data_IF_817166640744
#
_entry.id   IF_817166640744
#
_cell.length_a   1.000
_cell.length_b   1.000
_cell.length_c   1.000
_cell.angle_alpha   90.00
_cell.angle_beta   90.00
_cell.angle_gamma   90.00
#
_symmetry.space_group_name_H-M   'P 1'
#
loop_
_entity.id
_entity.type
_entity.pdbx_description
1 polymer ?
#
# COMPACT_ATOMS: atom_id res chain seq x y z
N UNK A 1 -9.59 -12.25 25.39
CA UNK A 1 -9.06 -10.59 24.87
C UNK A 1 -7.21 -11.52 25.05
N UNK A 2 -6.65 -12.17 24.47
CA UNK A 2 -5.60 -12.20 24.54
C UNK A 2 -5.15 -12.49 23.02
N UNK A 3 -5.81 -13.55 22.17
CA UNK A 3 -5.91 -13.77 20.95
C UNK A 3 -6.10 -12.68 19.93
N UNK A 4 -6.68 -11.56 20.21
CA UNK A 4 -7.33 -10.20 19.70
C UNK A 4 -5.77 -9.72 19.71
N UNK A 5 -5.92 -9.12 20.40
CA UNK A 5 -4.33 -8.50 20.61
C UNK A 5 -2.82 -9.40 19.78
N UNK A 6 -2.49 -10.49 20.15
CA UNK A 6 -1.84 -11.35 19.50
C UNK A 6 -2.09 -11.35 17.94
N UNK A 7 -2.93 -11.27 17.28
CA UNK A 7 -3.59 -10.68 15.89
C UNK A 7 -3.23 -9.45 15.27
N UNK A 8 -3.55 -8.83 16.00
CA UNK A 8 -2.73 -7.13 16.13
C UNK A 8 -1.81 -7.12 16.14
N UNK A 9 -0.66 -7.53 17.08
CA UNK A 9 0.59 -7.80 16.97
C UNK A 9 1.37 -8.12 15.88
N UNK A 10 0.80 -9.65 15.27
CA UNK A 10 1.51 -9.93 14.07
C UNK A 10 0.79 -9.19 12.55
N UNK A 11 0.01 -8.74 12.77
CA UNK A 11 -0.67 -7.50 11.90
C UNK A 11 0.57 -6.24 11.76
N UNK A 12 0.74 -5.74 12.75
CA UNK A 12 1.76 -4.57 13.18
C UNK A 12 2.97 -5.38 12.59
N UNK A 13 3.85 -6.57 13.15
CA UNK A 13 5.02 -7.01 12.45
C UNK A 13 4.92 -7.28 11.26
N UNK A 14 3.54 -7.41 10.51
CA UNK A 14 3.66 -7.36 9.31
C UNK A 14 3.67 -6.42 8.35
N UNK A 15 3.46 -5.37 8.69
CA UNK A 15 3.16 -4.39 7.90
C UNK A 15 4.41 -2.78 8.76
N UNK A 16 5.05 -3.24 9.13
CA UNK A 16 5.83 -2.43 10.00
C UNK A 16 5.04 -1.65 11.18
N UNK A 17 6.10 -1.21 12.06
CA UNK A 17 5.44 -0.51 13.36
C UNK A 17 5.26 1.13 13.24
N UNK A 18 6.04 1.76 12.50
CA UNK A 18 6.16 3.01 12.53
C UNK A 18 5.75 3.60 11.12
N UNK A 19 4.79 2.72 10.71
CA UNK A 19 4.52 3.14 9.19
C UNK A 19 2.90 4.37 9.28
N UNK A 20 3.27 5.59 8.48
CA UNK A 20 1.98 5.95 8.22
C UNK A 20 1.81 6.10 6.50
N UNK A 21 0.12 6.65 6.00
CA UNK A 21 0.13 6.34 4.84
C UNK A 21 -0.70 7.66 4.48
N UNK A 22 0.28 8.15 3.43
CA UNK A 22 -0.64 9.24 2.64
C UNK A 22 -0.89 8.83 1.90
N UNK A 23 -2.54 9.83 1.55
CA UNK A 23 -3.01 8.77 0.16
C UNK A 23 -3.52 10.59 -0.66
N UNK A 24 -3.93 10.10 -1.79
CA UNK A 24 -5.07 11.21 -2.15
C UNK A 24 -6.24 10.88 -1.75
N UNK A 25 -7.36 12.19 -1.40
CA UNK A 25 -9.05 11.50 -1.19
C UNK A 25 -9.66 12.72 -1.58
N UNK A 26 -10.39 12.29 -2.68
CA UNK A 26 -11.58 13.38 -3.07
C UNK A 26 -11.70 14.52 -1.84
N UNK A 27 -11.82 15.42 -2.90
CA UNK A 27 -12.33 16.79 -1.87
C UNK A 27 -13.79 17.21 -1.73
N UNK A 28 -14.48 16.40 -0.30
CA UNK A 28 -15.73 16.96 -1.04
C UNK A 28 -15.93 18.36 -0.26
N UNK A 29 -16.53 19.39 -1.78
CA UNK A 29 -16.89 20.52 -1.22
C UNK A 29 -18.25 20.31 -1.10
N UNK A 30 -19.02 20.68 -0.34
CA UNK A 30 -20.37 20.90 -0.02
C UNK A 30 -21.58 19.87 -0.36
N UNK A 31 -20.96 18.39 0.19
CA UNK A 31 -22.50 17.58 -0.37
C UNK A 31 -22.42 16.87 -1.92
N UNK A 32 -21.63 18.19 -2.72
CA UNK A 32 -21.45 16.96 -4.26
C UNK A 32 -20.35 16.34 -4.19
N UNK A 33 -20.63 15.16 -3.86
CA UNK A 33 -19.87 13.91 -4.33
C UNK A 33 -19.60 14.21 -5.83
N UNK A 34 -18.34 15.11 -6.25
CA UNK A 34 -17.64 15.00 -7.46
C UNK A 34 -17.53 13.51 -8.21
N UNK A 35 -18.39 13.08 -8.48
CA UNK A 35 -18.37 11.39 -8.87
C UNK A 35 -16.58 10.98 -9.07
N UNK A 36 -16.97 9.59 -9.35
CA UNK A 36 -15.68 8.36 -9.10
C UNK A 36 -14.46 8.90 -9.59
N UNK A 37 -14.02 10.07 -10.07
CA UNK A 37 -12.94 10.02 -10.39
C UNK A 37 -12.27 11.21 -9.29
N UNK A 38 -12.08 10.22 -7.97
CA UNK A 38 -10.98 10.83 -7.42
C UNK A 38 -9.38 11.59 -8.24
N UNK A 39 -9.39 13.07 -8.07
CA UNK A 39 -8.14 13.48 -8.50
C UNK A 39 -7.20 13.41 -7.96
N UNK A 40 -6.41 12.55 -8.33
CA UNK A 40 -4.98 11.90 -7.74
C UNK A 40 -4.03 13.26 -7.43
N UNK A 41 -3.87 14.68 -6.45
CA UNK A 41 -2.98 15.14 -6.30
C UNK A 41 -1.84 14.94 -5.52
N UNK A 42 -1.25 14.16 -5.44
CA UNK A 42 -0.22 13.62 -4.94
C UNK A 42 0.61 12.99 -6.04
N UNK A 43 2.41 13.85 -5.46
CA UNK A 43 3.10 13.71 -6.35
C UNK A 43 4.44 13.34 -5.55
N UNK A 44 5.15 12.98 -6.70
CA UNK A 44 6.75 12.67 -6.34
C UNK A 44 7.37 14.16 -5.63
N UNK A 45 7.00 15.18 -6.25
CA UNK A 45 6.72 16.47 -5.33
C UNK A 45 6.89 16.84 -4.19
N UNK A 46 6.00 16.25 -3.81
CA UNK A 46 5.42 16.54 -2.29
C UNK A 46 6.26 15.12 -1.24
N UNK A 47 6.60 14.14 -2.32
CA UNK A 47 7.67 13.49 -1.33
C UNK A 47 9.04 13.87 -1.21
N UNK A 48 9.63 14.41 -2.06
CA UNK A 48 10.76 14.74 -1.53
C UNK A 48 10.83 16.40 -0.37
N UNK A 49 9.75 16.94 -1.08
CA UNK A 49 9.14 18.36 0.11
C UNK A 49 9.26 17.93 1.80
N UNK A 50 8.45 16.78 2.01
CA UNK A 50 8.24 15.48 3.18
C UNK A 50 9.59 15.34 3.63
N UNK A 51 10.52 15.20 2.61
CA UNK A 51 11.88 14.14 2.85
C UNK A 51 12.97 15.33 3.66
N UNK A 52 12.57 16.61 2.83
CA UNK A 52 13.28 17.65 2.73
C UNK A 52 13.00 18.20 4.61
N UNK A 53 11.65 18.60 5.26
CA UNK A 53 10.66 19.31 6.01
C UNK A 53 10.67 18.61 7.45
N UNK A 54 10.32 17.41 7.41
CA UNK A 54 10.68 16.64 8.51
C UNK A 54 11.48 15.46 8.90
N UNK A 55 12.63 16.00 9.69
CA UNK A 55 13.67 15.13 9.93
C UNK A 55 13.52 13.61 10.69
N UNK A 56 12.07 13.33 11.28
CA UNK A 56 11.95 12.33 11.86
C UNK A 56 11.06 11.37 10.56
N UNK A 57 10.96 11.40 9.58
CA UNK A 57 10.80 10.78 8.33
C UNK A 57 12.23 9.88 7.83
N UNK A 58 12.00 8.68 7.92
CA UNK A 58 13.42 8.21 7.74
C UNK A 58 13.43 7.85 6.10
N UNK A 59 12.45 7.00 5.78
CA UNK A 59 12.22 6.45 4.65
C UNK A 59 10.70 6.61 3.63
N UNK A 60 10.49 6.99 2.11
CA UNK A 60 9.26 6.91 1.92
C UNK A 60 9.17 6.08 0.90
N UNK A 61 8.06 5.32 0.58
CA UNK A 61 8.33 4.42 -0.55
C UNK A 61 6.85 5.31 -1.41
N UNK A 62 7.01 5.64 -2.46
CA UNK A 62 5.95 6.35 -2.87
C UNK A 62 5.27 4.92 -4.14
N UNK A 63 4.03 5.00 -4.34
CA UNK A 63 2.90 3.68 -4.66
C UNK A 63 2.69 4.18 -5.98
N UNK A 64 2.33 3.55 -6.53
CA UNK A 64 0.58 3.59 -7.56
C UNK A 64 0.25 1.82 -8.04
N UNK A 65 -1.03 1.78 -7.92
CA UNK A 65 -1.52 0.92 -8.35
C UNK A 65 -2.50 0.44 -8.84
N UNK A 66 -3.06 -0.63 -9.65
CA UNK A 66 -3.71 -1.29 -10.28
C UNK A 66 -4.50 -2.41 -10.25
N UNK A 67 -5.78 -2.84 -10.86
CA UNK A 67 -5.99 -4.46 -10.81
C UNK A 67 -6.27 -5.00 -11.90
N UNK A 68 -5.95 -5.64 -12.47
CA UNK A 68 -5.37 -6.34 -13.91
C UNK A 68 -5.91 -7.82 -13.97
N UNK A 69 -6.04 -8.26 -14.97
CA UNK A 69 -5.89 -9.96 -15.27
C UNK A 69 -4.00 -9.84 -15.70
N UNK A 70 -3.99 -10.79 -14.83
CA UNK A 70 -2.32 -11.48 -14.99
C UNK A 70 -2.02 -12.75 -16.15
N UNK A 71 -1.31 -12.36 -17.22
CA UNK A 71 -1.13 -14.11 -18.34
C UNK A 71 0.12 -14.44 -17.69
N UNK A 72 0.09 -15.66 -17.58
CA UNK A 72 1.35 -16.70 -17.73
C UNK A 72 1.25 -18.09 -18.15
N UNK A 73 2.09 -18.54 -18.90
CA UNK A 73 1.97 -20.09 -19.01
C UNK A 73 0.56 -20.55 -19.45
N UNK A 74 -0.24 -19.73 -20.90
CA UNK A 74 -1.60 -20.52 -20.85
C UNK A 74 -2.94 -20.31 -19.61
N UNK A 75 -2.52 -19.74 -18.41
CA UNK A 75 -3.25 -19.45 -17.29
C UNK A 75 -3.20 -17.70 -16.80
N UNK A 76 -4.14 -17.41 -16.37
CA UNK A 76 -4.84 -15.99 -16.30
C UNK A 76 -4.99 -15.52 -14.68
N UNK A 77 -4.78 -15.18 -13.81
CA UNK A 77 -4.85 -14.52 -12.71
C UNK A 77 -5.42 -12.77 -12.45
N UNK A 78 -6.83 -12.56 -12.12
CA UNK A 78 -6.47 -11.17 -11.72
C UNK A 78 -6.03 -10.74 -10.41
N UNK A 79 -5.18 -10.07 -10.44
CA UNK A 79 -4.55 -9.44 -8.90
C UNK A 79 -4.08 -7.98 -8.60
N UNK A 80 -3.47 -7.82 -7.60
CA UNK A 80 -3.18 -6.77 -7.54
C UNK A 80 -1.84 -5.99 -8.32
N UNK A 81 -1.86 -5.11 -8.81
CA UNK A 81 -0.05 -4.61 -9.13
C UNK A 81 0.13 -3.02 -8.85
N UNK A 82 1.64 -3.27 -7.61
CA UNK A 82 1.92 -2.33 -7.18
C UNK A 82 3.56 -1.66 -8.02
N UNK A 83 3.25 -0.60 -8.63
CA UNK A 83 4.89 0.37 -8.97
C UNK A 83 5.29 0.65 -7.55
N UNK A 84 6.55 0.81 -7.34
CA UNK A 84 7.12 1.13 -6.06
C UNK A 84 9.17 1.20 -6.16
N UNK A 85 9.67 1.49 -5.21
CA UNK A 85 10.98 1.66 -4.76
C UNK A 85 11.09 0.45 -4.28
N UNK A 86 12.54 0.46 -3.90
CA UNK A 86 13.31 -0.51 -3.06
C UNK A 86 12.62 -0.20 -1.61
N UNK A 87 12.30 0.36 -0.66
CA UNK A 87 12.08 1.00 0.07
C UNK A 87 10.42 0.35 0.93
N UNK A 88 9.47 0.04 -0.59
CA UNK A 88 8.88 -0.42 -0.01
C UNK A 88 8.89 -1.76 0.74
N UNK A 89 9.69 -2.76 0.45
CA UNK A 89 10.36 -4.23 0.88
C UNK A 89 10.66 -3.28 2.46
N UNK A 90 11.37 -3.33 2.63
CA UNK A 90 11.93 -2.34 4.22
C UNK A 90 10.78 -2.43 5.06
N UNK A 91 9.96 -1.41 4.40
CA UNK A 91 9.13 -0.80 5.47
C UNK A 91 7.95 -1.54 5.27
N UNK A 92 7.50 -2.44 4.45
CA UNK A 92 5.94 -3.81 5.04
C UNK A 92 6.73 -5.09 5.52
N UNK A 93 8.14 -4.98 5.62
CA UNK A 93 8.61 -6.08 6.65
C UNK A 93 8.83 -7.36 4.99
N UNK A 94 8.93 -6.71 4.43
CA UNK A 94 8.78 -8.56 3.03
C UNK A 94 10.36 -9.08 2.98
N UNK A 95 10.44 -10.17 2.79
CA UNK A 95 11.09 -11.03 2.87
C UNK A 95 11.29 -11.83 1.38
N UNK A 96 12.33 -12.49 1.21
CA UNK A 96 12.12 -12.93 -0.29
C UNK A 96 12.60 -14.48 -0.27
N UNK A 97 11.82 -15.43 -0.92
CA UNK A 97 11.86 -17.16 -0.75
C UNK A 97 12.86 -17.28 -1.51
N UNK A 98 12.74 -16.97 -3.11
CA UNK A 98 14.18 -16.77 -3.96
C UNK A 98 14.16 -15.70 -4.24
N UNK A 99 15.13 -15.63 -5.70
CA UNK A 99 15.08 -14.65 -6.68
C UNK A 99 15.77 -13.42 -5.65
N UNK A 100 15.93 -11.84 -6.13
CA UNK A 100 16.40 -10.67 -5.81
C UNK A 100 15.51 -10.13 -5.57
N UNK A 101 15.96 -8.48 -5.24
CA UNK A 101 15.15 -6.88 -4.79
C UNK A 101 15.49 -6.75 -6.66
N UNK A 102 15.02 -5.80 -6.73
CA UNK A 102 15.08 -4.65 -7.95
C UNK A 102 16.75 -4.35 -7.72
N UNK A 103 17.48 -4.00 -9.16
CA UNK A 103 18.92 -3.16 -9.35
C UNK A 103 18.20 -1.99 -9.63
N UNK A 104 19.89 -1.07 -8.53
CA UNK A 104 19.31 0.46 -8.90
C UNK A 104 18.90 0.73 -10.42
N UNK A 105 19.63 0.42 -11.51
CA UNK A 105 19.64 0.70 -12.52
C UNK A 105 18.32 0.34 -13.33
N UNK A 106 17.55 -0.91 -12.81
CA UNK A 106 16.36 -1.40 -13.19
C UNK A 106 15.19 -0.32 -12.54
N UNK A 107 15.41 0.60 -11.61
CA UNK A 107 14.54 1.32 -10.76
C UNK A 107 14.58 2.64 -11.75
N UNK A 108 15.97 2.91 -12.18
CA UNK A 108 16.46 4.54 -12.87
C UNK A 108 15.87 4.35 -14.38
N UNK A 109 16.17 2.84 -14.94
CA UNK A 109 15.68 3.03 -16.34
C UNK A 109 14.28 2.57 -16.57
N UNK A 110 13.41 2.08 -15.55
CA UNK A 110 12.12 1.58 -15.61
C UNK A 110 12.15 0.14 -15.93
N UNK A 111 12.79 -0.39 -16.05
CA UNK A 111 13.53 -1.90 -16.77
C UNK A 111 11.90 -2.65 -16.48
N UNK A 112 11.21 -3.42 -17.30
CA UNK A 112 10.16 -4.55 -17.32
C UNK A 112 10.50 -5.90 -16.17
N UNK A 113 10.90 -5.74 -15.34
CA UNK A 113 11.06 -6.46 -13.91
C UNK A 113 9.78 -6.83 -12.67
N UNK A 114 9.52 -7.86 -12.36
CA UNK A 114 8.27 -8.45 -11.41
C UNK A 114 9.09 -9.08 -10.07
N UNK A 115 8.54 -8.37 -9.21
CA UNK A 115 8.38 -9.80 -7.82
C UNK A 115 6.54 -9.93 -7.65
N UNK A 116 7.09 -10.96 -7.30
CA UNK A 116 5.50 -11.66 -7.55
C UNK A 116 5.26 -12.23 -5.81
N UNK A 117 3.96 -12.54 -5.84
CA UNK A 117 3.62 -13.29 -4.25
C UNK A 117 3.10 -14.54 -4.57
N UNK A 118 3.49 -15.47 -3.40
CA UNK A 118 2.86 -16.99 -3.40
C UNK A 118 1.49 -17.37 -4.54
N UNK A 119 0.75 -16.87 -3.89
CA UNK A 119 -0.86 -16.85 -4.39
C UNK A 119 -0.71 -16.46 -5.79
N UNK A 120 -0.02 -15.63 -6.64
CA UNK A 120 0.25 -15.26 -7.97
C UNK A 120 1.37 -16.48 -8.28
N UNK A 121 2.24 -16.92 -7.91
CA UNK A 121 3.19 -17.90 -8.13
C UNK A 121 2.02 -19.26 -8.08
N UNK A 122 0.94 -19.70 -7.78
CA UNK A 122 -0.17 -20.69 -7.19
C UNK A 122 -0.91 -20.96 -8.66
N UNK A 123 -1.21 -19.66 -8.99
CA UNK A 123 -2.12 -19.60 -9.91
C UNK A 123 -2.00 -19.77 -11.10
N UNK A 124 -0.64 -18.96 -11.77
CA UNK A 124 -0.04 -19.10 -13.01
C UNK A 124 1.30 -19.91 -12.87
N UNK A 125 1.82 -20.50 -12.39
CA UNK A 125 2.81 -21.23 -12.85
C UNK A 125 2.85 -23.26 -11.87
N UNK A 126 1.93 -22.78 -10.87
CA UNK A 126 1.49 -23.84 -10.58
C UNK A 126 3.35 -24.45 -9.91
N UNK A 127 4.11 -25.48 -10.45
CA UNK A 127 4.81 -26.62 -10.05
C UNK A 127 6.04 -25.83 -10.82
N UNK A 128 6.08 -24.78 -11.41
CA UNK A 128 6.84 -24.20 -12.78
C UNK A 128 7.44 -23.01 -11.69
N UNK A 129 8.84 -23.46 -11.60
CA UNK A 129 9.83 -21.85 -11.19
C UNK A 129 9.50 -20.85 -11.47
N UNK A 130 8.96 -20.00 -11.19
CA UNK A 130 8.43 -18.59 -11.97
C UNK A 130 10.01 -17.57 -12.38
N UNK A 131 11.04 -17.85 -12.01
CA UNK A 131 12.23 -16.76 -12.17
C UNK A 131 12.54 -16.96 -13.28
N UNK A 132 12.96 -16.07 -13.98
CA UNK A 132 13.00 -15.76 -15.33
C UNK A 132 12.09 -16.23 -16.65
N UNK A 133 10.68 -16.17 -15.84
CA UNK A 133 9.63 -16.39 -16.68
C UNK A 133 9.10 -14.91 -17.16
N UNK A 134 8.15 -15.29 -18.05
CA UNK A 134 7.58 -13.73 -18.39
C UNK A 134 5.82 -13.74 -17.73
N UNK A 135 5.62 -12.42 -17.44
CA UNK A 135 4.42 -12.49 -16.76
C UNK A 135 3.87 -11.15 -18.14
N UNK A 136 2.49 -10.93 -18.32
CA UNK A 136 2.03 -9.93 -19.22
C UNK A 136 1.38 -9.56 -18.57
N UNK A 137 1.94 -8.01 -17.74
CA UNK A 137 0.75 -6.95 -17.72
C UNK A 137 -0.08 -5.99 -18.12
N UNK A 138 -1.45 -6.49 -18.20
CA UNK A 138 -1.81 -5.25 -19.43
C UNK A 138 -1.45 -5.43 -21.06
N UNK A 139 -1.26 -6.58 -21.29
CA UNK A 139 -0.30 -7.41 -22.61
C UNK A 139 1.16 -6.91 -22.42
N UNK A 140 2.08 -6.03 -21.77
CA UNK A 140 3.12 -5.71 -21.32
C UNK A 140 4.09 -7.20 -20.56
N UNK A 141 4.65 -7.34 -21.60
CA UNK A 141 6.04 -8.47 -20.74
C UNK A 141 6.70 -7.54 -19.77
N UNK A 142 6.31 -8.77 -18.39
CA UNK A 142 7.53 -8.57 -17.20
C UNK A 142 8.25 -9.85 -17.42
N UNK A 143 9.62 -9.77 -16.80
CA UNK A 143 10.33 -11.04 -16.10
C UNK A 143 10.22 -10.65 -14.78
N UNK A 144 9.92 -12.07 -14.56
CA UNK A 144 10.18 -12.35 -12.81
C UNK A 144 11.24 -12.67 -12.51
N UNK A 145 11.57 -11.45 -11.33
CA UNK A 145 13.31 -11.70 -10.73
C UNK A 145 13.26 -11.81 -9.20
N UNK A 146 11.92 -12.18 -8.17
CA UNK A 146 11.96 -12.42 -7.52
C UNK A 146 10.79 -13.06 -6.77
N UNK A 147 10.67 -13.56 -5.81
CA UNK A 147 9.26 -14.69 -4.70
C UNK A 147 9.53 -13.90 -3.78
N UNK A 148 8.68 -13.39 -3.06
CA UNK A 148 8.20 -12.75 -2.03
C UNK A 148 7.73 -14.35 -1.14
N UNK A 149 8.52 -14.40 0.01
CA UNK A 149 7.81 -15.18 1.04
C UNK A 149 6.61 -15.12 1.62
N UNK A 150 5.58 -15.87 1.63
CA UNK A 150 4.43 -15.65 2.38
C UNK A 150 4.52 -15.39 3.89
N UNK A 151 3.15 -14.01 3.45
CA UNK A 151 2.76 -13.57 4.76
C UNK A 151 1.54 -13.74 5.39
N UNK A 152 0.77 -14.89 4.30
CA UNK A 152 -0.22 -15.07 4.71
C UNK A 152 -1.33 -13.97 4.19
N UNK A 153 -2.73 -13.94 4.96
CA UNK A 153 -3.42 -13.29 4.77
C UNK A 153 -4.92 -13.34 6.08
N UNK A 154 -5.44 -12.32 6.19
CA UNK A 154 -6.93 -12.11 7.27
C UNK A 154 -8.08 -12.73 6.09
N UNK A 155 -9.01 -13.40 6.58
CA UNK A 155 -10.38 -13.37 6.04
C UNK A 155 -10.59 -12.53 5.06
N UNK A 156 -10.15 -11.37 5.36
CA UNK A 156 -10.79 -10.21 4.46
C UNK A 156 -9.80 -9.50 2.77
N UNK A 157 -8.35 -10.25 3.16
CA UNK A 157 -7.30 -9.66 2.18
C UNK A 157 -6.19 -10.83 2.42
N UNK A 158 -5.61 -11.45 0.85
CA UNK A 158 -4.60 -12.23 0.72
C UNK A 158 -3.22 -10.89 0.91
N UNK A 159 -2.51 -11.66 1.29
CA UNK A 159 -0.86 -9.96 1.25
C UNK A 159 0.28 -10.93 0.37
N UNK A 160 -0.46 -12.41 -0.11
CA UNK A 160 0.33 -13.00 -0.76
C UNK A 160 0.11 -13.18 -2.64
N UNK A 161 -1.26 -12.35 -2.75
CA UNK A 161 -1.75 -11.70 -4.23
C UNK A 161 -1.46 -10.52 -4.31
N UNK A 162 0.05 -10.74 -4.58
CA UNK A 162 0.61 -9.17 -5.20
C UNK A 162 1.65 -9.24 -6.36
N UNK A 163 1.63 -8.30 -7.30
CA UNK A 163 2.93 -8.12 -8.32
C UNK A 163 3.36 -6.77 -8.27
N UNK A 164 5.00 -6.76 -7.60
CA UNK A 164 5.57 -5.53 -7.73
C UNK A 164 6.50 -5.21 -8.74
N UNK A 165 6.33 -4.04 -9.10
CA UNK A 165 7.04 -3.68 -10.41
C UNK A 165 7.85 -2.44 -10.18
N UNK A 166 8.85 -2.15 -10.81
CA UNK A 166 9.58 -0.59 -10.71
C UNK A 166 8.86 0.04 -10.69
N UNK A 167 8.47 1.61 -9.80
CA UNK A 167 7.61 2.72 -9.97
C UNK A 167 7.63 3.23 -11.21
N UNK A 168 8.86 3.49 -12.39
CA UNK A 168 9.30 4.05 -13.61
C UNK A 168 8.48 2.66 -14.36
N UNK A 169 8.46 2.10 -14.44
CA UNK A 169 8.01 0.93 -15.42
C UNK A 169 6.40 0.94 -15.61
N UNK A 170 6.10 1.22 -14.15
CA UNK A 170 4.56 1.24 -13.64
C UNK A 170 3.72 2.24 -14.47
N UNK A 171 4.65 3.77 -14.17
CA UNK A 171 4.20 4.48 -15.14
C UNK A 171 4.22 4.88 -16.02
N UNK A 172 5.30 4.43 -16.86
CA UNK A 172 5.61 4.38 -18.38
C UNK A 172 4.39 3.54 -18.97
N UNK A 173 4.39 2.31 -18.26
CA UNK A 173 3.66 1.10 -19.42
C UNK A 173 2.17 0.98 -19.13
N UNK A 174 2.16 0.75 -17.80
CA UNK A 174 0.38 0.37 -16.72
C UNK A 174 -0.21 1.14 -16.54
N UNK A 175 0.28 2.20 -15.99
CA UNK A 175 -0.94 3.51 -15.42
C UNK A 175 -0.48 5.18 -16.01
N UNK A 176 0.24 5.63 -16.87
CA UNK A 176 0.23 6.29 -17.66
C UNK A 176 -0.51 7.13 -17.34
N UNK A 177 -1.82 6.99 -18.36
CA UNK A 177 -2.98 7.65 -18.23
C UNK A 177 -3.75 8.11 -16.84
N UNK A 178 -3.94 7.83 -15.48
CA UNK A 178 -4.35 7.70 -14.74
C UNK A 178 -3.19 8.55 -13.71
N UNK A 179 -2.18 7.97 -13.91
CA UNK A 179 -1.33 8.97 -13.30
C UNK A 179 -0.13 9.60 -13.60
N UNK A 180 -0.08 10.73 -14.44
CA UNK A 180 0.27 11.45 -15.81
C UNK A 180 1.25 12.27 -14.91
N UNK A 181 2.47 12.22 -15.17
CA UNK A 181 3.64 13.30 -14.87
C UNK A 181 4.54 12.93 -13.80
N UNK A 182 4.10 13.40 -12.37
CA UNK A 182 4.78 13.47 -11.24
C UNK A 182 3.60 12.21 -10.32
N UNK A 183 2.76 12.08 -10.86
CA UNK A 183 1.58 11.81 -9.79
C UNK A 183 1.95 10.46 -9.35
N UNK A 184 1.30 10.13 -7.94
CA UNK A 184 1.10 8.77 -6.85
C UNK A 184 -0.16 8.77 -6.59
N UNK A 185 -0.72 7.61 -6.11
CA UNK A 185 -1.37 7.10 -5.56
C UNK A 185 -1.39 7.74 -4.22
N UNK A 186 0.01 6.98 -3.96
CA UNK A 186 -0.44 6.63 -2.13
C UNK A 186 1.28 6.64 -1.96
N UNK A 187 1.49 7.11 -0.56
CA UNK A 187 3.26 6.84 -0.16
C UNK A 187 2.96 6.44 1.32
N UNK A 188 3.73 5.43 1.58
CA UNK A 188 4.24 5.01 3.05
C UNK A 188 5.74 5.81 3.26
N UNK A 189 5.19 6.42 4.66
CA UNK A 189 6.23 6.99 5.24
C UNK A 189 6.77 6.47 6.51
N UNK A 190 7.77 5.64 6.79
CA UNK A 190 8.67 5.09 7.76
C UNK A 190 8.65 6.51 9.23
N UNK A 191 8.54 6.13 9.97
CA UNK A 191 8.82 7.29 11.16
C UNK A 191 10.08 6.43 11.96
N UNK A 192 11.70 7.42 12.44
CA UNK A 192 12.32 7.15 12.99
C UNK A 192 11.78 6.31 14.27
N UNK A 193 10.70 6.65 15.19
CA UNK A 193 10.10 6.05 16.54
C UNK A 193 8.61 5.98 16.55
N UNK A 194 7.97 4.97 17.37
CA UNK A 194 6.47 4.96 17.43
C UNK A 194 6.32 6.26 18.56
N UNK A 195 7.11 6.78 18.80
CA UNK A 195 6.63 8.23 19.77
C UNK A 195 6.77 9.27 18.98
N UNK A 196 7.14 9.36 17.70
CA UNK A 196 7.03 10.77 16.57
C UNK A 196 5.66 10.25 16.03
N UNK A 197 5.30 9.25 15.86
CA UNK A 197 4.12 9.22 14.73
C UNK A 197 2.99 10.00 14.63
N UNK A 198 2.35 10.49 16.42
CA UNK A 198 1.28 11.41 16.38
C UNK A 198 1.92 12.78 15.81
N UNK A 199 3.20 12.87 16.37
CA UNK A 199 3.67 13.88 16.16
C UNK A 199 3.58 14.46 14.64
N UNK A 200 4.57 13.38 14.21
CA UNK A 200 4.88 13.63 12.31
C UNK A 200 3.30 13.53 11.62
N UNK A 201 2.59 12.54 11.64
CA UNK A 201 1.33 12.78 11.59
C UNK A 201 0.31 14.34 11.43
N UNK A 202 0.45 15.31 12.05
CA UNK A 202 0.02 16.33 11.97
C UNK A 202 1.27 17.03 11.57
N UNK A 203 2.51 17.30 11.42
CA UNK A 203 3.72 17.93 10.72
C UNK A 203 3.63 17.09 9.68
N UNK A 204 2.73 16.55 8.89
CA UNK A 204 2.99 15.81 7.44
C UNK A 204 1.48 16.62 7.03
N UNK A 205 0.64 16.46 7.47
CA UNK A 205 -1.07 17.27 7.92
C UNK A 205 -0.73 19.09 7.11
N UNK A 206 0.35 19.54 7.98
CA UNK A 206 0.64 20.70 7.99
C UNK A 206 1.51 21.27 6.61
N UNK A 207 2.45 20.56 6.72
CA UNK A 207 3.64 20.68 5.15
C UNK A 207 2.59 20.47 4.09
N UNK A 208 1.64 19.23 4.22
CA UNK A 208 0.75 18.84 2.36
C UNK A 208 0.00 20.00 2.73
N UNK A 209 -0.81 20.76 3.55
CA UNK A 209 -2.08 21.67 3.27
C UNK A 209 -0.84 22.65 2.99
N UNK A 210 0.27 23.26 3.36
CA UNK A 210 0.93 24.75 2.56
C UNK A 210 1.48 24.40 1.37
N UNK A 211 1.99 22.75 0.86
CA UNK A 211 2.34 22.51 -0.72
C UNK A 211 0.79 22.93 -1.47
N UNK A 212 -0.40 22.13 -1.09
CA UNK A 212 -1.32 22.24 -1.86
C UNK A 212 -2.50 23.34 -1.81
N UNK A 213 -1.61 24.31 -1.04
CA UNK A 213 -2.45 25.62 -0.91
C UNK A 213 -3.98 25.89 -0.32
N UNK A 214 -3.81 24.70 0.92
CA UNK A 214 -4.99 24.39 1.33
C UNK A 214 -5.44 25.17 2.83
N UNK A 215 -6.28 25.95 2.92
CA UNK A 215 -6.48 26.77 4.38
C UNK A 215 -6.80 26.21 5.40
N UNK A 216 -6.41 26.74 6.67
CA UNK A 216 -6.56 25.67 7.79
C UNK A 216 -7.84 25.27 8.39
N UNK A 217 -9.15 25.63 7.68
CA UNK A 217 -10.04 25.23 7.60
C UNK A 217 -10.70 24.67 6.12
N UNK A 218 -9.83 24.39 5.47
CA UNK A 218 -10.21 23.74 3.96
C UNK A 218 -10.08 22.29 4.54
N UNK A 219 -11.03 21.79 3.74
CA UNK A 219 -11.24 20.44 3.45
C UNK A 219 -9.49 19.67 2.64
N UNK A 220 -8.92 19.01 3.02
CA UNK A 220 -7.51 18.47 2.19
C UNK A 220 -7.95 17.31 1.01
N UNK A 221 -7.46 17.38 0.20
CA UNK A 221 -6.91 16.67 -0.47
C UNK A 221 -6.67 15.22 -0.79
N UNK A 222 -6.16 15.14 0.50
CA UNK A 222 -5.40 14.02 1.08
C UNK A 222 -5.70 13.56 2.52
N UNK A 223 -5.49 12.06 2.68
CA UNK A 223 -5.03 11.52 4.01
C UNK A 223 -4.16 11.39 4.61
N UNK A 224 -3.67 11.14 5.78
CA UNK A 224 -2.55 10.64 6.35
C UNK A 224 -3.76 9.54 7.58
N UNK A 225 -2.91 8.21 7.39
CA UNK A 225 -3.31 7.14 8.25
C UNK A 225 -2.19 6.63 9.02
N UNK A 226 -2.37 6.63 10.70
CA UNK A 226 -1.53 5.59 11.12
C UNK A 226 -2.11 4.13 11.31
N UNK A 227 -1.58 3.42 10.21
CA UNK A 227 -2.17 1.42 10.01
C UNK A 227 -2.28 1.04 11.13
N UNK A 228 -1.76 1.19 12.78
CA UNK A 228 -1.76 0.78 13.81
C UNK A 228 -2.98 1.16 14.22
N UNK A 229 -2.79 2.32 14.75
CA UNK A 229 -4.59 3.08 15.49
C UNK A 229 -5.63 2.43 14.53
N UNK A 230 -5.60 2.52 12.81
CA UNK A 230 -6.84 2.06 12.54
C UNK A 230 -7.05 0.53 12.35
N UNK A 231 -6.14 -0.40 12.88
CA UNK A 231 -6.24 -1.73 13.70
C UNK A 231 -6.89 -1.88 14.75
N UNK A 232 -6.25 -0.69 15.42
CA UNK A 232 -7.16 -0.60 16.70
C UNK A 232 -8.44 0.05 17.08
N UNK A 233 -8.52 0.94 15.85
CA UNK A 233 -9.92 1.75 16.11
C UNK A 233 -11.18 0.46 15.56
N UNK A 234 -10.62 -0.91 14.65
CA UNK A 234 -11.37 -1.74 13.79
C UNK A 234 -11.92 -2.90 15.23
N UNK A 235 -11.18 -2.99 16.18
CA UNK A 235 -10.60 -3.86 17.24
C UNK A 235 -12.07 -3.71 18.39
N UNK A 236 -11.89 -2.15 18.73
CA UNK A 236 -12.82 -1.76 19.69
C UNK A 236 -14.25 -1.69 19.61
N UNK A 237 -14.14 -1.39 17.96
CA UNK A 237 -15.53 -1.50 16.98
C UNK A 237 -16.32 -2.78 17.11
N UNK A 238 -15.69 -3.85 16.64
CA UNK A 238 -15.84 -5.38 17.07
C UNK A 238 -16.24 -5.73 18.14
N UNK A 239 -15.38 -5.28 19.27
CA UNK A 239 -15.62 -5.76 20.87
C UNK A 239 -16.92 -5.44 21.49
N UNK A 240 -16.78 -4.01 21.08
CA UNK A 240 -18.58 -3.24 21.32
C UNK A 240 -19.60 -3.98 20.70
N UNK A 241 -19.47 -4.22 19.39
CA UNK A 241 -20.68 -4.91 18.70
C UNK A 241 -20.90 -6.22 19.12
N UNK A 242 -19.91 -7.07 20.22
CA UNK A 242 -20.21 -8.44 20.31
C UNK A 242 -20.57 -7.97 21.55
N UNK A 243 -20.36 -7.16 22.81
CA UNK A 243 -20.87 -6.90 23.83
C UNK A 243 -22.36 -6.26 23.94
N UNK A 244 -22.73 -5.55 22.62
CA UNK A 244 -24.09 -5.54 22.11
C UNK A 244 -24.94 -6.62 21.66
N UNK A 245 -24.79 -7.72 21.07
CA UNK A 245 -25.40 -8.68 20.77
C UNK A 245 -25.18 -9.93 22.22
N UNK A 246 -24.19 -9.74 23.07
CA UNK A 246 -24.04 -10.51 24.21
C UNK A 246 -25.26 -9.81 24.94
N UNK A 247 -25.87 -8.59 25.16
CA UNK A 247 -26.79 -8.21 26.17
C UNK A 247 -28.54 -8.48 25.44
N UNK A 248 -28.62 -8.07 23.98
CA UNK A 248 -29.48 -8.60 23.32
C UNK A 248 -29.75 -9.86 23.49
N UNK A 249 -28.69 -11.26 23.39
CA UNK A 249 -29.21 -12.34 23.56
C UNK A 249 -29.73 -12.78 25.35
N UNK A 250 -28.79 -12.12 25.84
CA UNK A 250 -29.24 -12.05 27.45
C UNK A 250 -30.25 -11.72 27.35
N UNK A 251 -31.20 -10.39 27.09
CA UNK A 251 -32.55 -10.00 27.49
C UNK A 251 -33.13 -10.93 27.05
N UNK A 252 -32.90 -11.91 25.68
CA UNK A 252 -33.89 -12.78 24.94
C UNK A 252 -34.55 -13.52 25.19
N UNK A 253 -33.56 -14.05 26.64
CA UNK A 253 -33.68 -15.18 27.19
C UNK A 253 -34.27 -15.65 28.84
N UNK A 254 -35.24 -13.95 29.15
CA UNK A 254 -35.65 -13.89 30.33
C UNK A 254 -37.08 -13.79 29.43
#
# INVERSE_FOLDING_TARGET
GSGAREEVEKLIDRFGSNNLILRSQSSSSRGVSMGANSVNTLTLSDMENLKKELPAIQSIAPQVSLSTQILANNNNWLSSVTGTTNEYFDLGNWSFESGRNFEEDELLSGKRVAIIGKTVVKNLFEEINPIDEIIRINKVPFTVVGILEAKGGSAWRDLDDTIIVPLKAAKQRLVAKKFPGNQIRSMTINVSSSELLSQTEKDIDTVMRKLHKISANGNPDFVVRNFAQFLNARQVSSRVMSILLAVVAGISLI
#
